data_IF_359858904614
#
_entry.id   IF_359858904614
#
_cell.length_a   1.000
_cell.length_b   1.000
_cell.length_c   1.000
_cell.angle_alpha   90.00
_cell.angle_beta   90.00
_cell.angle_gamma   90.00
#
_symmetry.space_group_name_H-M   'P 1'
#
loop_
_entity.id
_entity.type
_entity.pdbx_description
1 polymer ?
#
# COMPACT_ATOMS: atom_id res chain seq x y z
N UNK A 1 22.29 3.59 19.12
CA UNK A 1 22.11 2.40 18.21
C UNK A 1 20.86 3.14 17.76
N UNK A 2 20.86 2.72 16.26
CA UNK A 2 19.28 3.16 15.85
C UNK A 2 17.93 2.29 16.10
N UNK A 3 17.05 2.68 17.31
CA UNK A 3 16.19 2.02 17.58
C UNK A 3 15.13 2.01 16.50
N UNK A 4 15.63 2.65 15.39
CA UNK A 4 14.42 2.99 14.03
C UNK A 4 14.33 2.02 13.26
N UNK A 5 15.79 1.50 12.95
CA UNK A 5 16.21 0.56 11.67
C UNK A 5 16.13 -0.84 12.33
N UNK A 6 16.01 -1.81 11.95
CA UNK A 6 15.94 -3.40 12.52
C UNK A 6 16.39 -3.92 11.17
N UNK A 7 17.62 -3.93 10.77
CA UNK A 7 18.59 -4.69 9.46
C UNK A 7 18.38 -6.29 9.51
N UNK A 8 17.76 -7.02 10.24
CA UNK A 8 17.66 -8.89 10.22
C UNK A 8 16.40 -8.54 10.42
N UNK A 9 15.15 -9.42 9.63
CA UNK A 9 13.79 -9.64 10.21
C UNK A 9 13.75 -11.06 10.64
N UNK A 10 13.46 -11.16 11.65
CA UNK A 10 13.08 -12.85 12.12
C UNK A 10 12.93 -14.01 11.32
N UNK A 11 13.70 -14.77 11.18
CA UNK A 11 13.85 -15.50 10.23
C UNK A 11 11.81 -16.15 9.64
N UNK A 12 11.39 -16.80 10.72
CA UNK A 12 10.47 -17.15 10.63
C UNK A 12 8.92 -16.49 10.02
N UNK A 13 9.59 -14.77 9.20
CA UNK A 13 8.89 -14.30 8.40
C UNK A 13 9.27 -13.99 7.30
N UNK A 14 10.57 -14.68 7.09
CA UNK A 14 11.33 -14.88 5.46
C UNK A 14 10.27 -15.87 4.72
N UNK A 15 10.91 -15.67 3.26
CA UNK A 15 10.45 -16.87 2.40
C UNK A 15 11.33 -18.30 2.77
N UNK A 16 10.38 -19.30 2.94
CA UNK A 16 10.14 -20.63 3.65
C UNK A 16 10.05 -20.87 4.96
N UNK A 17 9.64 -19.47 5.69
CA UNK A 17 9.45 -19.68 7.14
C UNK A 17 8.07 -20.01 7.25
N UNK A 18 7.49 -20.02 8.79
CA UNK A 18 5.98 -20.43 8.67
C UNK A 18 5.23 -19.81 8.81
N UNK A 19 5.55 -18.51 8.85
CA UNK A 19 4.51 -17.25 9.21
C UNK A 19 4.54 -16.52 8.17
N UNK A 20 5.11 -16.70 6.88
CA UNK A 20 5.77 -16.06 5.76
C UNK A 20 4.50 -15.68 4.88
N UNK A 21 3.95 -14.02 4.49
CA UNK A 21 3.10 -13.82 3.92
C UNK A 21 3.42 -12.61 3.18
N UNK A 22 2.83 -12.50 1.78
CA UNK A 22 3.00 -11.32 0.62
C UNK A 22 2.40 -10.47 0.89
N UNK A 23 3.13 -9.49 1.37
CA UNK A 23 1.81 -8.20 1.49
C UNK A 23 1.45 -7.15 0.03
N UNK A 24 0.76 -6.76 -0.06
CA UNK A 24 0.59 -5.89 -1.54
C UNK A 24 2.10 -5.06 -1.71
N UNK A 25 2.37 -3.89 -0.77
CA UNK A 25 3.31 -3.14 -0.61
C UNK A 25 5.20 -4.36 -1.23
N UNK A 26 5.15 -5.38 -0.62
CA UNK A 26 6.29 -6.49 -0.63
C UNK A 26 6.15 -6.86 -1.99
N UNK A 27 4.76 -7.51 -2.98
CA UNK A 27 4.67 -7.43 -4.59
C UNK A 27 4.89 -6.22 -4.94
N UNK A 28 4.43 -4.59 -4.86
CA UNK A 28 5.20 -3.45 -5.35
C UNK A 28 7.05 -3.45 -5.41
N UNK A 29 7.19 -3.74 -3.82
CA UNK A 29 9.19 -3.61 -3.93
C UNK A 29 9.20 -4.80 -5.24
N UNK A 30 8.88 -5.95 -5.31
CA UNK A 30 9.09 -6.64 -6.38
C UNK A 30 8.58 -6.07 -7.85
N UNK A 31 7.58 -5.76 -8.31
CA UNK A 31 7.53 -4.47 -9.23
C UNK A 31 8.47 -3.45 -9.13
N UNK A 32 9.22 -2.60 -8.48
CA UNK A 32 10.03 -1.82 -8.43
C UNK A 32 11.45 -2.28 -8.77
N UNK A 33 11.87 -3.39 -8.27
CA UNK A 33 13.28 -3.79 -7.60
C UNK A 33 13.29 -5.40 -7.63
N UNK A 34 13.29 -6.60 -8.33
CA UNK A 34 13.35 -7.81 -7.75
C UNK A 34 14.88 -8.06 -6.84
N UNK A 35 16.03 -7.88 -6.95
CA UNK A 35 16.85 -7.82 -5.92
C UNK A 35 16.69 -7.18 -4.50
N UNK A 36 15.75 -5.76 -4.56
CA UNK A 36 15.58 -5.45 -3.31
C UNK A 36 14.66 -7.06 -2.50
N UNK A 37 13.94 -6.85 -3.04
CA UNK A 37 12.84 -7.87 -2.83
C UNK A 37 13.09 -9.05 -2.40
N UNK A 38 13.84 -9.48 -3.12
CA UNK A 38 14.99 -11.12 -2.59
C UNK A 38 15.72 -10.42 -1.54
N UNK A 39 16.39 -9.45 -1.59
CA UNK A 39 17.11 -9.38 0.17
C UNK A 39 16.41 -9.08 0.95
N UNK A 40 15.25 -8.44 1.02
CA UNK A 40 14.14 -8.12 1.70
C UNK A 40 13.66 -9.57 2.36
N UNK A 41 13.05 -9.99 1.52
CA UNK A 41 12.09 -11.25 1.48
C UNK A 41 12.43 -12.37 2.06
N UNK A 42 13.58 -13.31 0.99
CA UNK A 42 14.46 -14.34 1.33
C UNK A 42 15.77 -14.11 2.10
N UNK A 43 16.03 -13.65 2.05
CA UNK A 43 17.49 -12.79 2.86
C UNK A 43 17.47 -12.58 4.10
N UNK A 44 16.00 -11.73 4.47
CA UNK A 44 15.80 -10.91 5.67
C UNK A 44 16.43 -9.89 6.21
N UNK A 45 16.54 -9.03 5.01
CA UNK A 45 17.29 -7.24 5.06
C UNK A 45 16.37 -6.59 4.35
N UNK A 46 15.80 -5.82 5.03
CA UNK A 46 14.68 -4.64 4.23
C UNK A 46 15.63 -3.55 4.08
N UNK A 47 15.48 -2.48 3.10
CA UNK A 47 15.51 -1.05 2.81
C UNK A 47 15.37 -0.46 4.10
N UNK A 48 16.65 0.38 4.37
CA UNK A 48 16.17 1.49 5.46
C UNK A 48 14.84 2.13 4.97
N UNK A 49 13.83 2.31 6.41
CA UNK A 49 12.53 2.87 6.28
C UNK A 49 12.43 4.17 5.97
N UNK A 50 11.70 4.89 5.14
CA UNK A 50 11.54 6.60 5.36
C UNK A 50 10.91 7.12 6.66
N UNK A 51 10.88 8.31 6.36
CA UNK A 51 10.54 8.94 7.48
C UNK A 51 9.11 8.92 7.74
N UNK A 52 7.74 8.70 9.55
CA UNK A 52 6.96 8.59 9.61
C UNK A 52 5.98 9.45 9.57
N UNK A 53 5.47 9.20 8.25
CA UNK A 53 4.05 10.11 7.99
C UNK A 53 2.74 10.52 9.01
N UNK A 54 3.78 10.60 10.13
CA UNK A 54 2.54 10.50 11.37
C UNK A 54 1.51 11.31 11.73
N UNK A 55 1.22 12.77 10.62
CA UNK A 55 -0.12 13.44 10.06
C UNK A 55 -0.66 13.18 9.28
N UNK A 56 -0.26 12.21 8.65
CA UNK A 56 -1.02 11.13 7.15
C UNK A 56 -1.77 10.35 7.96
N UNK A 57 -1.20 9.58 8.64
CA UNK A 57 -1.82 8.63 9.82
C UNK A 57 -2.58 8.96 10.51
N UNK A 58 -2.80 10.79 11.20
CA UNK A 58 -3.51 10.70 12.12
C UNK A 58 -4.92 11.35 11.29
N UNK A 59 -4.76 11.82 9.96
CA UNK A 59 -6.01 12.24 9.16
C UNK A 59 -6.45 10.55 8.53
N UNK A 60 -6.43 9.52 7.97
CA UNK A 60 -6.60 8.34 7.79
C UNK A 60 -7.25 8.25 9.26
N UNK A 61 -6.99 8.15 10.44
CA UNK A 61 -7.19 7.40 11.65
C UNK A 61 -9.23 8.55 11.61
N UNK A 62 -9.22 10.03 11.80
CA UNK A 62 -9.59 10.39 11.35
C UNK A 62 -10.95 10.09 10.66
N UNK A 63 -10.93 10.21 9.28
CA UNK A 63 -11.68 9.40 8.44
C UNK A 63 -12.07 8.41 8.55
N UNK A 64 -11.31 7.49 9.08
CA UNK A 64 -11.42 5.96 9.62
C UNK A 64 -12.94 6.25 10.72
N UNK A 65 -13.01 6.78 11.35
CA UNK A 65 -14.10 7.40 12.59
C UNK A 65 -14.89 8.01 11.90
N UNK A 66 -14.80 9.21 11.08
CA UNK A 66 -15.99 9.68 10.04
C UNK A 66 -16.81 8.70 9.59
N UNK A 67 -16.50 7.82 8.76
CA UNK A 67 -17.16 6.47 8.12
C UNK A 67 -17.59 5.87 8.50
N UNK A 68 -16.65 5.64 9.66
CA UNK A 68 -17.55 4.42 10.69
C UNK A 68 -19.09 4.87 11.52
N UNK A 69 -18.69 6.08 11.20
CA UNK A 69 -20.16 6.48 12.17
C UNK A 69 -21.58 6.47 11.17
N UNK A 70 -20.99 6.21 9.80
CA UNK A 70 -21.79 6.18 8.73
C UNK A 70 -22.06 5.17 8.14
N UNK A 71 -20.88 4.24 8.35
CA UNK A 71 -21.51 3.19 8.41
C UNK A 71 -22.64 2.39 9.26
N UNK A 72 -22.05 2.82 10.82
CA UNK A 72 -23.54 1.96 11.63
C UNK A 72 -24.60 2.84 11.54
N UNK A 73 -24.97 3.70 10.92
CA UNK A 73 -26.19 4.36 10.70
C UNK A 73 -26.49 3.92 9.27
N UNK A 74 -26.08 3.22 7.90
CA UNK A 74 -26.28 2.82 6.79
C UNK A 74 -26.27 4.07 5.99
N UNK A 75 -26.06 5.31 5.87
CA UNK A 75 -25.89 7.00 5.47
C UNK A 75 -24.76 7.36 4.70
N UNK A 76 -25.31 7.85 3.49
CA UNK A 76 -23.93 8.26 2.33
C UNK A 76 -23.48 9.04 3.48
N UNK A 77 -21.88 9.27 2.96
CA UNK A 77 -21.07 10.76 3.64
C UNK A 77 -21.68 12.00 2.93
N UNK A 78 -21.22 13.02 3.33
CA UNK A 78 -21.40 14.52 2.16
C UNK A 78 -20.67 14.26 0.59
N UNK A 79 -19.22 13.58 1.49
CA UNK A 79 -18.18 13.62 -0.19
C UNK A 79 -19.18 12.64 -0.82
N UNK A 80 -19.67 11.80 -1.04
CA UNK A 80 -20.36 10.89 -1.92
C UNK A 80 -21.08 11.98 -2.28
N UNK A 81 -22.22 12.09 -1.40
CA UNK A 81 -23.49 13.20 -2.17
C UNK A 81 -22.64 14.24 -2.99
N UNK A 82 -21.61 15.28 -2.70
CA UNK A 82 -21.13 15.96 -3.39
C UNK A 82 -20.50 15.51 -4.90
N UNK A 83 -19.88 14.45 -5.52
CA UNK A 83 -19.63 13.90 -6.70
C UNK A 83 -20.48 12.90 -6.93
N UNK A 84 -22.12 13.08 -6.53
CA UNK A 84 -23.35 11.90 -7.03
C UNK A 84 -23.07 10.76 -7.10
N UNK A 85 -22.04 10.08 -5.95
CA UNK A 85 -21.76 8.70 -5.93
C UNK A 85 -23.10 7.99 -5.00
N UNK A 86 -23.62 7.12 -5.71
CA UNK A 86 -24.62 6.62 -5.09
C UNK A 86 -24.04 4.94 -4.19
N UNK A 87 -23.26 5.50 -3.38
CA UNK A 87 -22.91 4.51 -2.06
C UNK A 87 -23.19 4.63 -1.09
N UNK A 88 -22.91 3.32 -0.21
CA UNK A 88 -22.57 3.94 1.95
C UNK A 88 -21.37 3.37 2.20
N UNK A 89 -20.94 3.52 2.76
CA UNK A 89 -19.84 2.27 3.72
C UNK A 89 -20.43 1.23 3.74
N UNK A 90 -19.43 0.06 3.40
CA UNK A 90 -20.05 -1.17 3.49
C UNK A 90 -20.15 -1.84 5.04
N UNK A 91 -21.00 -2.39 5.36
CA UNK A 91 -21.09 -2.90 6.79
C UNK A 91 -20.73 -4.63 6.71
N UNK A 92 -19.34 -4.64 7.55
CA UNK A 92 -19.29 -6.04 7.11
C UNK A 92 -18.57 -6.71 8.61
N UNK A 93 -18.85 -7.68 9.15
CA UNK A 93 -17.99 -8.09 9.96
C UNK A 93 -16.47 -8.37 10.37
N UNK A 94 -15.71 -8.36 9.39
CA UNK A 94 -14.93 -8.08 8.66
C UNK A 94 -13.83 -7.35 8.76
N UNK A 95 -15.06 -5.92 9.11
CA UNK A 95 -14.36 -4.37 8.48
C UNK A 95 -12.92 -4.05 9.34
N UNK A 96 -12.90 -4.18 10.76
CA UNK A 96 -11.80 -4.11 11.26
C UNK A 96 -10.35 -5.25 11.21
N UNK A 97 -11.24 -6.67 10.59
CA UNK A 97 -9.81 -7.48 10.46
C UNK A 97 -8.58 -6.61 9.11
N UNK A 98 -10.01 -6.43 7.82
CA UNK A 98 -9.53 -6.06 6.85
C UNK A 98 -8.77 -4.53 6.92
N UNK A 99 -8.99 -3.96 7.68
CA UNK A 99 -8.22 -2.69 7.80
C UNK A 99 -7.31 -2.97 8.34
N UNK A 100 -6.91 -3.84 9.66
CA UNK A 100 -5.91 -4.18 10.24
C UNK A 100 -4.54 -5.18 9.42
N UNK A 101 -3.72 -4.12 8.77
CA UNK A 101 -2.55 -4.53 7.47
C UNK A 101 -1.57 -5.09 8.00
N UNK A 102 -1.09 -4.99 9.35
CA UNK A 102 -0.08 -5.72 10.40
C UNK A 102 -0.31 -6.89 10.86
N UNK A 103 -1.76 -7.01 11.23
CA UNK A 103 -1.74 -8.79 12.09
C UNK A 103 -3.19 -9.40 10.68
N UNK A 104 -4.00 -8.81 10.43
CA UNK A 104 -4.92 -9.03 9.32
C UNK A 104 -4.68 -8.87 8.46
N UNK A 105 -5.89 -7.95 7.61
CA UNK A 105 -5.98 -7.70 6.14
C UNK A 105 -6.94 -8.69 5.31
N UNK A 106 -7.23 -8.28 4.22
CA UNK A 106 -7.86 -9.31 3.77
C UNK A 106 -6.92 -10.15 3.21
N UNK A 107 -7.48 -11.54 3.18
CA UNK A 107 -6.04 -12.10 2.73
C UNK A 107 -6.88 -13.30 1.58
N UNK A 108 -6.07 -13.58 0.64
CA UNK A 108 -5.79 -14.89 -0.30
C UNK A 108 -4.79 -16.02 -0.03
N UNK A 109 -4.90 -17.13 -0.72
CA UNK A 109 -3.77 -18.01 -0.55
C UNK A 109 -3.70 -18.15 -2.32
N UNK A 110 -2.83 -17.89 -3.04
CA UNK A 110 -2.46 -17.94 -4.54
C UNK A 110 -2.17 -19.53 -4.71
N UNK A 111 -2.90 -20.61 -5.11
CA UNK A 111 -2.54 -21.48 -5.17
C UNK A 111 -1.60 -22.13 -5.79
N UNK A 112 -1.47 -21.05 -7.16
CA UNK A 112 -0.24 -21.19 -7.82
C UNK A 112 1.30 -21.52 -7.32
N UNK A 113 1.32 -20.51 -6.07
CA UNK A 113 2.39 -19.95 -5.66
C UNK A 113 2.51 -20.53 -4.47
N UNK A 114 1.74 -20.64 -4.11
CA UNK A 114 1.13 -21.22 -2.45
C UNK A 114 1.34 -19.89 -1.65
N UNK A 115 1.31 -18.36 -1.93
CA UNK A 115 2.06 -17.51 -1.11
C UNK A 115 0.37 -17.34 -0.44
N UNK A 116 0.34 -16.95 0.61
CA UNK A 116 -0.48 -15.99 1.38
C UNK A 116 -0.55 -14.46 0.95
N UNK A 117 -1.36 -13.95 0.26
CA UNK A 117 -1.55 -12.94 -0.22
C UNK A 117 -2.16 -12.30 0.21
N UNK A 118 -1.62 -10.69 0.79
CA UNK A 118 -2.56 -10.05 2.17
C UNK A 118 -2.22 -8.40 1.74
N UNK A 119 -3.38 -7.58 2.04
CA UNK A 119 -3.48 -6.10 1.78
C UNK A 119 -4.42 -5.71 3.03
N UNK A 120 -4.21 -4.28 3.37
CA UNK A 120 -4.92 -3.94 4.68
C UNK A 120 -5.79 -2.43 3.69
N UNK A 121 -6.92 -2.57 3.71
CA UNK A 121 -7.97 -1.56 2.99
C UNK A 121 -7.87 -0.26 3.85
N UNK A 122 -8.03 0.73 3.59
CA UNK A 122 -8.48 2.28 4.64
C UNK A 122 -10.10 1.63 4.51
N UNK A 123 -10.69 1.77 3.64
CA UNK A 123 -12.22 1.81 3.76
C UNK A 123 -12.53 0.69 2.54
N UNK A 124 -14.35 0.60 2.07
CA UNK A 124 -14.77 -0.19 1.83
C UNK A 124 -16.72 -0.04 1.50
N UNK A 125 -16.94 0.68 0.35
CA UNK A 125 -18.22 0.98 0.28
C UNK A 125 -18.84 0.40 -0.68
N UNK A 126 -20.26 0.26 -0.88
CA UNK A 126 -21.21 -0.55 -1.60
C UNK A 126 -22.39 0.39 -2.42
N UNK A 127 -22.80 0.15 -3.32
CA UNK A 127 -23.27 0.49 -4.51
C UNK A 127 -24.06 -0.10 -3.99
N UNK A 128 -26.15 0.33 -4.68
CA UNK A 128 -27.34 -0.42 -4.41
C UNK A 128 -27.04 -1.43 -5.50
N UNK A 129 -26.65 -2.05 -6.35
CA UNK A 129 -26.20 -3.22 -6.99
C UNK A 129 -25.06 -4.03 -6.14
N UNK A 130 -24.94 -3.64 -4.92
CA UNK A 130 -24.33 -4.79 -3.99
C UNK A 130 -22.44 -5.13 -4.78
N UNK A 131 -22.29 -3.95 -5.46
CA UNK A 131 -21.18 -4.01 -5.64
C UNK A 131 -20.03 -3.22 -4.59
N UNK A 132 -18.91 -3.98 -4.21
CA UNK A 132 -18.18 -3.32 -3.53
C UNK A 132 -17.16 -2.26 -4.08
N UNK A 133 -16.40 -1.20 -3.53
CA UNK A 133 -16.09 0.18 -4.33
C UNK A 133 -14.73 0.06 -3.65
N UNK A 134 -13.57 0.04 -3.60
CA UNK A 134 -12.01 -0.08 -2.63
C UNK A 134 -12.25 1.52 -2.56
N UNK A 135 -11.83 1.29 -1.51
CA UNK A 135 -11.10 3.22 -1.02
C UNK A 135 -10.37 3.24 -0.36
N UNK A 136 -8.82 3.76 -0.65
CA UNK A 136 -7.72 4.56 -0.04
C UNK A 136 -7.65 5.80 0.33
N UNK A 137 -7.01 6.28 1.50
CA UNK A 137 -6.99 7.37 1.32
C UNK A 137 -5.41 7.91 1.84
N UNK A 138 -5.72 9.43 1.22
CA UNK A 138 -3.99 9.80 0.77
C UNK A 138 -4.41 10.88 1.65
N UNK A 139 -3.16 11.65 1.91
CA UNK A 139 -3.22 12.94 2.87
C UNK A 139 -1.71 13.34 2.13
N UNK A 140 -1.77 14.60 1.95
CA UNK A 140 -0.33 15.47 1.69
C UNK A 140 -0.45 16.74 1.89
N UNK A 141 -0.08 17.88 1.99
CA UNK A 141 0.14 19.48 1.90
C UNK A 141 1.37 19.59 0.23
N UNK A 142 0.64 20.05 -0.85
CA UNK A 142 1.45 20.23 -1.66
C UNK A 142 0.39 21.94 -2.49
N UNK A 143 1.15 22.75 -2.87
CA UNK A 143 0.60 23.96 -4.07
C UNK A 143 0.30 23.75 -5.32
N UNK A 144 -1.43 23.55 -5.66
CA UNK A 144 -2.19 23.04 -6.52
C UNK A 144 -2.90 21.71 -6.35
N UNK A 145 -3.28 20.77 -7.93
CA UNK A 145 -4.35 20.29 -7.63
C UNK A 145 -3.97 18.48 -7.25
N UNK A 146 -4.61 17.62 -6.58
CA UNK A 146 -4.17 16.52 -6.03
C UNK A 146 -4.41 15.73 -7.36
N UNK A 147 -3.48 14.65 -7.99
CA UNK A 147 -3.97 14.01 -9.07
C UNK A 147 -3.47 12.26 -8.64
N UNK A 148 -3.16 11.73 -9.73
CA UNK A 148 -3.02 10.27 -9.69
C UNK A 148 -1.34 10.38 -10.80
N UNK A 149 -0.89 11.11 -11.27
CA UNK A 149 -0.27 11.24 -12.57
C UNK A 149 1.08 11.12 -12.38
N UNK A 150 1.84 11.63 -11.44
CA UNK A 150 3.03 11.29 -10.54
C UNK A 150 3.66 9.83 -10.96
N UNK A 151 4.94 9.57 -11.28
CA UNK A 151 5.93 8.55 -11.68
C UNK A 151 5.68 7.67 -10.47
N UNK A 152 5.92 7.92 -9.35
CA UNK A 152 5.96 7.46 -7.75
C UNK A 152 4.63 6.93 -7.68
N UNK A 153 3.11 7.88 -8.10
CA UNK A 153 1.95 7.48 -7.89
C UNK A 153 1.54 6.28 -8.44
N UNK A 154 2.22 5.39 -9.60
CA UNK A 154 1.83 4.13 -9.64
C UNK A 154 2.01 3.05 -8.63
N UNK A 155 2.77 3.10 -7.64
CA UNK A 155 2.20 2.30 -6.47
C UNK A 155 1.02 2.28 -5.77
N UNK A 156 0.01 3.58 -6.19
CA UNK A 156 -0.87 3.77 -5.30
C UNK A 156 -2.07 3.02 -6.25
N UNK A 157 -2.03 3.05 -7.99
CA UNK A 157 -2.48 2.13 -8.79
C UNK A 157 -2.41 0.99 -8.69
N UNK A 158 -1.23 -0.05 -8.34
CA UNK A 158 -1.13 -1.02 -7.93
C UNK A 158 -1.91 -1.34 -6.76
N UNK A 159 -1.44 -0.42 -5.83
CA UNK A 159 -2.42 -0.67 -4.41
C UNK A 159 -3.91 -0.97 -4.38
N UNK A 160 -4.73 -0.22 -5.38
CA UNK A 160 -6.18 -0.12 -5.20
C UNK A 160 -6.60 -2.05 -6.47
N UNK A 161 -5.58 -2.28 -7.60
CA UNK A 161 -5.37 -3.30 -7.98
C UNK A 161 -5.92 -4.56 -6.77
N UNK A 162 -4.64 -4.43 -6.50
CA UNK A 162 -4.32 -5.90 -5.51
C UNK A 162 -5.50 -5.98 -4.31
N UNK A 163 -5.94 -4.72 -3.71
CA UNK A 163 -7.32 -5.14 -3.17
C UNK A 163 -8.37 -5.28 -4.23
N UNK A 164 -8.73 -4.96 -4.90
CA UNK A 164 -9.50 -5.54 -6.05
C UNK A 164 -9.51 -6.56 -6.37
N UNK A 165 -8.07 -7.22 -6.55
CA UNK A 165 -7.82 -8.59 -6.64
C UNK A 165 -8.42 -9.59 -5.61
N UNK A 166 -7.72 -8.88 -4.10
CA UNK A 166 -8.00 -9.92 -2.88
C UNK A 166 -9.14 -10.21 -2.87
N UNK A 167 -10.38 -8.98 -3.00
CA UNK A 167 -11.16 -9.00 -2.83
C UNK A 167 -12.40 -9.65 -3.81
N UNK A 168 -11.76 -9.91 -5.13
CA UNK A 168 -12.45 -11.15 -5.53
C UNK A 168 -12.80 -12.17 -6.00
N UNK A 169 -11.20 -12.54 -5.14
CA UNK A 169 -10.79 -13.94 -5.13
C UNK A 169 -11.12 -14.30 -3.32
N UNK A 170 -11.71 -13.63 -3.35
CA UNK A 170 -12.38 -13.70 -2.21
C UNK A 170 -14.52 -13.97 -2.20
N UNK A 171 -14.62 -13.58 -3.08
CA UNK A 171 -16.15 -14.07 -4.30
C UNK A 171 -16.89 -12.65 -3.87
N UNK A 172 -16.11 -11.69 -3.68
CA UNK A 172 -17.00 -10.56 -3.69
C UNK A 172 -17.37 -9.87 -4.84
N UNK A 173 -18.13 -9.24 -5.28
CA UNK A 173 -18.27 -8.34 -6.44
C UNK A 173 -18.05 -7.12 -6.16
N UNK A 174 -16.53 -6.33 -7.15
CA UNK A 174 -16.04 -5.55 -6.71
C UNK A 174 -15.92 -4.72 -8.29
N UNK A 175 -16.65 -3.12 -8.14
CA UNK A 175 -16.59 -2.41 -9.39
C UNK A 175 -14.61 -2.60 -9.67
N UNK A 176 -14.44 -2.32 -10.74
CA UNK A 176 -13.63 -1.92 -11.28
C UNK A 176 -13.28 -0.53 -11.24
N UNK A 177 -14.21 0.39 -10.75
CA UNK A 177 -13.56 2.23 -10.44
C UNK A 177 -13.71 1.84 -8.51
N UNK A 178 -12.39 2.15 -8.04
CA UNK A 178 -11.83 2.47 -6.77
C UNK A 178 -11.97 4.39 -6.68
N UNK A 179 -12.18 4.35 -5.13
CA UNK A 179 -11.28 5.89 -4.91
C UNK A 179 -10.81 6.03 -4.27
N UNK A 180 -9.80 7.38 -4.51
CA UNK A 180 -9.04 8.17 -3.65
C UNK A 180 -9.65 9.37 -2.72
N UNK A 181 -9.68 8.95 -1.77
CA UNK A 181 -10.41 10.06 -0.76
C UNK A 181 -9.18 10.83 -0.52
N UNK A 182 -8.95 11.87 -1.35
CA UNK A 182 -7.49 12.96 -1.38
C UNK A 182 -7.56 13.98 -0.34
N UNK A 183 -6.97 13.90 0.37
CA UNK A 183 -7.14 15.48 1.53
C UNK A 183 -5.29 16.44 1.42
N UNK A 184 -6.01 17.38 0.39
CA UNK A 184 -4.73 18.28 0.70
C UNK A 184 -4.74 19.44 1.63
N UNK A 185 -3.67 19.43 2.50
CA UNK A 185 -3.48 20.62 3.66
C UNK A 185 -3.26 21.54 2.68
N UNK A 186 -4.03 22.73 2.82
CA UNK A 186 -3.93 24.03 2.72
C UNK A 186 -2.78 24.93 3.46
N UNK A 187 -1.86 24.96 2.79
CA UNK A 187 -0.39 25.73 3.55
C UNK A 187 -0.83 27.21 2.97
N UNK A 188 -1.80 27.97 1.83
CA UNK A 188 -1.55 29.11 1.69
C UNK A 188 -2.94 29.84 2.82
N UNK A 189 -3.20 29.39 4.09
CA UNK A 189 -3.85 30.24 5.23
C UNK A 189 -2.74 31.47 5.52
N UNK A 190 -3.71 32.25 5.91
CA UNK A 190 -3.19 33.62 6.66
C UNK A 190 -2.03 33.59 7.87
N UNK A 191 -2.74 32.47 8.83
CA UNK A 191 -2.01 32.06 9.89
C UNK A 191 -2.09 30.43 10.26
N UNK A 192 -1.43 29.54 11.09
CA UNK A 192 -1.64 28.39 11.27
C UNK A 192 -2.73 27.95 12.22
N UNK A 193 -2.79 28.81 13.42
CA UNK A 193 -3.93 29.06 14.39
C UNK A 193 -4.20 27.34 15.15
N UNK A 194 -3.00 26.72 14.93
CA UNK A 194 -3.11 25.62 15.70
C UNK A 194 -4.22 24.77 14.36
N UNK A 195 -4.66 24.84 13.06
CA UNK A 195 -5.08 23.95 12.72
C UNK A 195 -4.77 23.72 11.07
N UNK A 196 -4.79 22.90 10.93
CA UNK A 196 -4.62 22.42 8.88
C UNK A 196 -6.05 22.10 8.95
N UNK A 197 -6.45 23.25 7.95
CA UNK A 197 -7.38 22.86 6.68
C UNK A 197 -7.14 21.88 5.59
N UNK A 198 -8.27 21.46 5.24
CA UNK A 198 -7.90 20.24 3.93
C UNK A 198 -9.07 20.80 2.77
N UNK A 199 -8.44 20.60 2.04
CA UNK A 199 -9.71 20.11 0.77
C UNK A 199 -9.08 18.86 -0.06
N UNK A 200 -10.40 18.74 0.16
CA UNK A 200 -11.23 17.11 0.27
C UNK A 200 -11.53 16.47 -1.95
N UNK A 201 -10.22 15.79 -2.39
CA UNK A 201 -11.22 15.45 -3.36
C UNK A 201 -11.47 13.85 -3.53
N UNK A 202 -12.26 13.51 -4.23
CA UNK A 202 -12.69 12.17 -4.46
C UNK A 202 -12.06 11.78 -5.97
N UNK A 203 -11.35 11.22 -6.10
CA UNK A 203 -10.26 11.05 -7.15
C UNK A 203 -11.10 9.35 -7.58
N UNK A 204 -11.92 9.33 -8.72
CA UNK A 204 -11.90 7.63 -9.49
C UNK A 204 -10.48 7.54 -10.24
N UNK A 205 -10.77 6.32 -10.07
CA UNK A 205 -9.53 5.16 -10.51
C UNK A 205 -10.11 3.70 -11.14
N UNK A 206 -10.27 3.65 -12.19
CA UNK A 206 -10.90 2.08 -13.04
C UNK A 206 -9.48 1.44 -12.91
N UNK A 207 -9.55 0.42 -12.00
CA UNK A 207 -8.10 -0.53 -11.94
C UNK A 207 -8.24 -1.65 -12.64
N UNK A 208 -6.84 -2.07 -13.08
CA UNK A 208 -6.94 -3.49 -13.88
C UNK A 208 -5.84 -4.80 -13.30
N UNK A 209 -6.56 -5.52 -12.08
CA UNK A 209 -6.04 -6.67 -11.90
C UNK A 209 -5.16 -7.39 -12.23
N UNK A 210 -5.34 -7.29 -13.82
CA UNK A 210 -4.64 -8.81 -14.41
C UNK A 210 -3.21 -9.07 -14.34
N UNK A 211 -2.86 -7.73 -13.83
CA UNK A 211 -1.16 -8.38 -13.56
C UNK A 211 -0.84 -9.27 -12.37
N UNK A 212 -1.65 -8.85 -11.57
CA UNK A 212 -1.05 -9.41 -10.41
C UNK A 212 -0.66 -11.25 -10.27
N UNK A 213 -1.94 -11.51 -11.04
CA UNK A 213 -1.33 -13.29 -10.97
C UNK A 213 -0.07 -13.85 -11.31
N UNK A 214 0.24 -13.15 -12.63
CA UNK A 214 1.34 -13.04 -13.22
C UNK A 214 2.62 -12.53 -12.30
N UNK A 215 2.62 -11.53 -11.58
CA UNK A 215 3.70 -10.95 -10.60
C UNK A 215 3.90 -11.64 -9.58
N UNK A 216 2.70 -12.42 -9.32
CA UNK A 216 3.05 -13.55 -8.01
C UNK A 216 3.74 -14.70 -8.71
N UNK A 217 3.69 -15.85 -9.64
CA UNK A 217 4.36 -16.02 -10.69
C UNK A 217 5.70 -16.28 -10.90
N UNK A 218 5.94 -14.61 -11.25
CA UNK A 218 7.31 -14.01 -11.38
C UNK A 218 7.96 -13.96 -10.20
N UNK A 219 7.24 -13.00 -9.11
CA UNK A 219 7.73 -13.63 -7.82
C UNK A 219 7.98 -14.48 -6.83
N UNK A 220 7.65 -15.38 -7.25
CA UNK A 220 7.79 -17.10 -6.73
C UNK A 220 9.19 -17.48 -7.08
N UNK A 221 9.30 -16.64 -8.53
CA UNK A 221 10.75 -17.93 -9.40
C UNK A 221 12.11 -16.96 -8.96
N UNK A 222 11.20 -15.82 -8.92
CA UNK A 222 12.27 -14.77 -7.90
C UNK A 222 12.92 -15.11 -6.86
N UNK A 223 12.42 -15.88 -6.18
CA UNK A 223 12.48 -16.23 -4.77
C UNK A 223 13.02 -17.30 -4.42
N UNK A 224 12.57 -18.27 -5.99
CA UNK A 224 13.16 -19.59 -5.68
C UNK A 224 14.42 -19.47 -6.37
N UNK A 225 14.34 -18.82 -7.40
CA UNK A 225 15.71 -18.89 -8.00
C UNK A 225 16.96 -18.16 -6.78
N UNK A 226 18.20 -17.52 -8.17
CA UNK A 226 18.96 -17.31 -7.35
C UNK A 226 19.40 -15.46 -6.80
N UNK A 227 20.36 -14.75 -6.43
CA UNK A 227 19.95 -13.36 -6.56
C UNK A 227 19.84 -12.61 -7.49
N UNK A 228 18.69 -11.55 -7.72
CA UNK A 228 18.97 -10.97 -9.07
C UNK A 228 19.75 -9.88 -9.21
N UNK A 229 19.99 -9.28 -10.23
CA UNK A 229 20.93 -8.45 -10.59
C UNK A 229 20.31 -7.13 -10.12
N UNK A 230 21.07 -6.19 -9.94
CA UNK A 230 20.81 -4.73 -9.03
C UNK A 230 20.04 -3.66 -10.65
N UNK A 231 19.17 -3.45 -10.10
CA UNK A 231 18.29 -2.40 -11.04
C UNK A 231 19.02 -1.44 -11.20
N UNK A 232 19.14 -0.56 -12.51
CA UNK A 232 19.50 0.61 -12.59
C UNK A 232 19.53 1.84 -11.93
N UNK A 233 17.35 1.49 -12.24
CA UNK A 233 17.01 2.90 -11.88
C UNK A 233 16.86 3.11 -10.03
N UNK A 234 17.63 1.91 -9.49
CA UNK A 234 17.21 1.66 -8.20
C UNK A 234 17.98 2.05 -7.40
N UNK A 235 17.77 3.49 -6.83
CA UNK A 235 18.60 4.01 -5.47
C UNK A 235 19.35 3.36 -4.49
N UNK A 236 18.96 2.20 -4.19
CA UNK A 236 19.31 1.40 -2.99
C UNK A 236 19.94 0.55 -3.50
N UNK A 237 20.12 0.07 -4.88
CA UNK A 237 20.74 -0.72 -5.56
C UNK A 237 22.22 -0.08 -5.60
N UNK A 238 22.36 1.18 -6.41
CA UNK A 238 23.33 1.98 -6.48
C UNK A 238 24.05 2.07 -5.02
N UNK A 239 23.40 2.73 -4.27
CA UNK A 239 24.06 3.04 -2.99
C UNK A 239 24.57 2.10 -2.33
N UNK A 240 23.75 0.57 -2.23
CA UNK A 240 25.19 0.01 -1.99
C UNK A 240 26.29 -0.54 -2.63
N UNK A 241 26.16 -0.37 -3.85
CA UNK A 241 27.41 -1.05 -4.91
C UNK A 241 28.47 0.35 -4.35
N UNK A 242 27.90 1.56 -4.31
CA UNK A 242 29.13 3.09 -3.94
C UNK A 242 29.45 2.56 -2.82
N UNK A 243 29.02 2.44 -1.50
CA UNK A 243 29.11 1.71 -0.28
C UNK A 243 29.79 0.74 -0.88
N UNK A 244 29.92 -0.74 -0.76
CA UNK A 244 30.63 -1.65 -1.12
C UNK A 244 32.34 -1.45 -2.04
N UNK A 245 32.18 -0.43 -3.06
CA UNK A 245 33.43 -0.04 -3.73
C UNK A 245 33.89 0.69 -2.41
N UNK A 246 34.04 1.74 -1.89
CA UNK A 246 35.11 2.79 -0.96
C UNK A 246 35.22 1.39 0.01
N UNK A 247 34.66 0.69 0.76
CA UNK A 247 34.60 -0.45 2.43
C UNK A 247 35.82 -1.18 1.52
N UNK A 248 35.87 -1.33 0.13
CA UNK A 248 36.83 -2.68 -0.18
C UNK A 248 38.44 -1.33 -0.65
N UNK A 249 38.28 -0.72 -0.76
CA UNK A 249 39.50 0.34 -1.26
C UNK A 249 40.08 0.55 0.25
N UNK A 250 39.24 0.59 1.20
CA UNK A 250 39.80 1.15 2.81
C UNK A 250 40.16 -0.08 3.58
N UNK A 251 39.90 -1.19 2.76
CA UNK A 251 40.33 -2.76 3.57
C UNK A 251 41.33 -2.74 2.33
N UNK A 252 41.78 -2.60 1.23
CA UNK A 252 43.11 -3.05 0.44
C UNK A 252 44.01 -2.26 0.70
N UNK A 253 43.91 -0.75 1.91
CA UNK A 253 44.92 -0.37 2.12
C UNK A 253 45.55 0.03 3.30
N UNK A 254 45.64 -1.19 3.95
CA UNK A 254 45.84 -1.96 4.96
C UNK A 254 46.08 -3.27 5.10
#
# INVERSE_FOLDING_TARGET
MSSYYKPHRNPKWNYGGPNWRLSRSKLDLFMSCPRCFYIDNKLGTARPPGYPFSLNSAVDKLLKKEFDAHRAKGTAHLLMKAYGLDAVPYRHEKMDEWRDSLRGGITHRHFATGFLVCGGVDDVWVNPQGELIIVDYKATSKEGEVSLDADWQIGYKRQMEVYQWLFRKNDFKVSDTGYFVYCNGDSDKEAFDGKLEFDIKLIPYTGDPSWVDQALLDAKDCLDGTLPRAGAECDYCTYRKATQEVLKLAVSEK
#
